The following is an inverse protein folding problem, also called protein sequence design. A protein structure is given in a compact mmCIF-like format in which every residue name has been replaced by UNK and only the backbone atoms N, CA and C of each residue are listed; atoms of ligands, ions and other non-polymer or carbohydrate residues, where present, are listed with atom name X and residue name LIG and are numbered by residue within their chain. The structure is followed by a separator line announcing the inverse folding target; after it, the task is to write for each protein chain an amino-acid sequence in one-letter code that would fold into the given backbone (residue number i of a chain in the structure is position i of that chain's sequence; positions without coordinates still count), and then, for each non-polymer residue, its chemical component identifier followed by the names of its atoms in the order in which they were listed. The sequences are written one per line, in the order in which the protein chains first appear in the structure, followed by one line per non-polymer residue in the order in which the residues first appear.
data_IF_417902580188
#
_entry.id   IF_417902580188
#
_cell.length_a   1.000
_cell.length_b   1.000
_cell.length_c   1.000
_cell.angle_alpha   90.00
_cell.angle_beta   90.00
_cell.angle_gamma   90.00
#
_symmetry.space_group_name_H-M   'P 1'
#
loop_
_entity.id
_entity.type
_entity.pdbx_description
1 polymer ?
#
# COMPACT_ATOMS: atom_id res chain seq x y z
N UNK A 1 25.63 10.91 -7.71
CA UNK A 1 24.96 10.19 -5.96
C UNK A 1 23.30 9.87 -6.03
N UNK A 2 22.80 8.81 -6.33
CA UNK A 2 21.27 9.07 -5.31
C UNK A 2 21.25 9.26 -3.96
N UNK A 3 20.87 10.16 -3.75
CA UNK A 3 20.40 10.22 -2.34
C UNK A 3 18.80 10.11 -2.12
N UNK A 4 19.07 8.78 -1.96
CA UNK A 4 17.56 8.31 -1.85
C UNK A 4 16.99 7.86 -0.07
N UNK A 5 16.32 7.94 0.36
CA UNK A 5 16.38 7.19 1.40
C UNK A 5 16.93 5.58 1.02
N UNK A 6 17.47 4.71 2.31
CA UNK A 6 17.45 3.61 2.28
C UNK A 6 16.48 2.38 1.94
N UNK A 7 15.08 2.82 2.31
CA UNK A 7 13.70 2.10 1.57
C UNK A 7 13.59 2.43 -0.37
N UNK A 8 13.64 3.94 -0.46
CA UNK A 8 13.61 3.46 -1.76
C UNK A 8 14.79 2.60 -2.75
N UNK A 9 15.79 2.44 -2.19
CA UNK A 9 17.09 1.84 -2.50
C UNK A 9 16.71 -0.06 -2.64
N UNK A 10 16.22 -0.41 -1.47
CA UNK A 10 15.46 -1.74 -1.54
C UNK A 10 14.16 -1.82 -2.69
N UNK A 11 13.65 -1.04 -2.35
CA UNK A 11 12.33 -1.05 -3.63
C UNK A 11 12.53 -1.00 -5.02
N UNK A 12 14.01 0.02 -5.42
CA UNK A 12 14.84 -0.06 -6.69
C UNK A 12 14.76 -1.21 -6.70
N UNK A 13 15.59 -2.38 -5.92
CA UNK A 13 15.80 -3.57 -6.03
C UNK A 13 14.97 -4.52 -6.90
N UNK A 14 13.60 -4.58 -5.97
CA UNK A 14 12.68 -5.75 -6.44
C UNK A 14 12.05 -4.99 -7.82
N UNK A 15 12.05 -3.91 -8.12
CA UNK A 15 11.59 -2.89 -9.48
C UNK A 15 12.47 -3.54 -10.69
N UNK A 16 13.87 -3.26 -10.26
CA UNK A 16 14.91 -3.69 -11.38
C UNK A 16 15.02 -4.92 -11.88
N UNK A 17 14.88 -6.12 -10.45
CA UNK A 17 14.69 -7.32 -10.48
C UNK A 17 13.04 -7.84 -11.68
N UNK A 18 12.25 -7.27 -11.32
CA UNK A 18 10.87 -7.36 -12.66
C UNK A 18 11.15 -6.57 -13.36
N UNK A 19 11.84 -5.70 -13.23
CA UNK A 19 11.88 -4.61 -15.34
C UNK A 19 12.82 -5.98 -15.67
N UNK A 20 13.84 -6.56 -15.30
CA UNK A 20 14.80 -7.71 -16.17
C UNK A 20 13.48 -8.70 -16.10
N UNK A 21 13.29 -9.24 -15.46
CA UNK A 21 12.05 -10.22 -15.80
C UNK A 21 11.49 -10.17 -17.28
N UNK A 22 10.94 -8.83 -16.94
CA UNK A 22 9.76 -8.23 -18.23
C UNK A 22 10.32 -8.45 -19.62
N UNK A 23 11.61 -7.65 -19.41
CA UNK A 23 12.33 -7.08 -20.68
C UNK A 23 13.15 -8.07 -21.21
N UNK A 24 13.84 -9.38 -20.47
CA UNK A 24 14.62 -9.85 -20.89
C UNK A 24 14.76 -10.20 -23.10
N UNK A 25 12.97 -10.48 -23.27
CA UNK A 25 12.73 -10.91 -24.49
C UNK A 25 13.32 -10.55 -25.73
N UNK A 26 12.66 -8.77 -25.13
CA UNK A 26 12.61 -7.81 -25.97
C UNK A 26 13.74 -6.62 -26.23
N UNK A 27 14.69 -6.67 -24.75
CA UNK A 27 16.22 -5.68 -24.80
C UNK A 27 16.78 -6.35 -22.96
N UNK A 28 17.29 -7.43 -23.76
CA UNK A 28 18.46 -8.56 -23.14
C UNK A 28 19.51 -7.60 -22.80
N UNK A 29 20.04 -6.32 -23.09
CA UNK A 29 21.59 -5.88 -22.46
C UNK A 29 20.62 -4.73 -21.91
N UNK A 30 19.46 -4.33 -21.64
CA UNK A 30 19.27 -3.50 -20.68
C UNK A 30 18.62 -4.48 -20.01
N UNK A 31 17.91 -5.45 -20.03
CA UNK A 31 17.45 -6.18 -19.04
C UNK A 31 18.74 -7.01 -18.04
N UNK A 32 20.06 -6.95 -18.77
CA UNK A 32 21.00 -7.16 -17.73
C UNK A 32 21.74 -6.48 -16.99
N UNK A 33 21.41 -5.15 -17.26
CA UNK A 33 21.87 -4.00 -16.70
C UNK A 33 20.79 -3.72 -15.32
N UNK A 34 19.69 -3.88 -16.01
CA UNK A 34 18.76 -3.73 -14.29
C UNK A 34 19.05 -5.23 -13.48
N UNK A 35 19.33 -5.88 -14.04
CA UNK A 35 19.41 -6.95 -13.06
C UNK A 35 20.54 -6.84 -12.20
N UNK A 36 21.68 -6.62 -12.88
CA UNK A 36 22.96 -5.86 -11.72
C UNK A 36 22.90 -4.92 -10.64
N UNK A 37 22.00 -3.85 -11.54
CA UNK A 37 21.59 -3.02 -10.60
C UNK A 37 20.73 -3.27 -9.45
N UNK A 38 19.68 -4.49 -9.48
CA UNK A 38 18.69 -4.99 -8.61
C UNK A 38 20.02 -5.47 -7.55
N UNK A 39 20.97 -6.42 -8.23
CA UNK A 39 21.48 -7.05 -6.79
C UNK A 39 22.38 -5.98 -6.42
N UNK A 40 23.27 -5.07 -6.59
CA UNK A 40 24.15 -3.99 -6.64
C UNK A 40 22.87 -3.16 -5.24
N UNK A 41 21.17 -2.97 -5.62
CA UNK A 41 20.66 -2.19 -4.51
C UNK A 41 20.38 -2.83 -3.51
N UNK A 42 19.99 -4.13 -3.56
CA UNK A 42 19.47 -5.14 -2.55
C UNK A 42 20.67 -5.29 -1.63
N UNK A 43 22.28 -5.53 -2.17
CA UNK A 43 23.53 -6.01 -1.51
C UNK A 43 23.60 -4.51 -0.44
N UNK A 44 23.13 -3.41 -0.64
CA UNK A 44 23.55 -2.22 -0.05
C UNK A 44 22.13 -2.10 1.32
N UNK A 45 20.99 -2.40 0.99
CA UNK A 45 19.86 -2.87 1.54
C UNK A 45 20.38 -3.34 2.87
N UNK A 46 20.75 -4.64 2.33
CA UNK A 46 21.27 -5.60 3.53
C UNK A 46 22.66 -5.16 4.28
N UNK A 47 23.22 -4.61 4.04
CA UNK A 47 24.54 -3.99 4.39
C UNK A 47 24.16 -2.68 5.54
N UNK A 48 22.94 -2.03 5.51
CA UNK A 48 22.58 -0.94 5.63
C UNK A 48 21.26 -1.61 6.25
N UNK A 49 20.80 -2.19 7.18
CA UNK A 49 19.14 -2.29 7.67
C UNK A 49 19.01 -0.99 8.44
N UNK A 50 17.45 -1.09 8.73
CA UNK A 50 16.97 -0.26 9.14
C UNK A 50 16.25 0.62 8.82
N UNK A 51 15.62 1.86 9.01
CA UNK A 51 14.43 2.87 8.48
C UNK A 51 15.62 3.96 8.19
N UNK A 52 14.64 5.05 7.52
CA UNK A 52 15.79 6.52 7.54
C UNK A 52 14.13 7.10 6.94
N UNK A 53 14.11 8.29 7.27
CA UNK A 53 13.64 9.68 6.60
C UNK A 53 13.48 9.64 5.33
N UNK A 54 12.11 9.86 5.29
CA UNK A 54 12.47 9.78 3.66
C UNK A 54 11.97 11.06 3.00
N UNK A 55 11.07 11.71 3.76
CA UNK A 55 11.20 13.81 3.69
C UNK A 55 12.09 14.15 3.93
N UNK A 56 12.88 15.17 3.58
CA UNK A 56 13.65 15.99 4.05
C UNK A 56 13.16 17.31 4.91
N UNK A 57 11.81 17.46 4.46
CA UNK A 57 10.63 18.78 5.06
C UNK A 57 9.93 18.20 5.74
N UNK A 58 9.67 19.12 6.94
CA UNK A 58 8.88 18.97 7.84
C UNK A 58 7.35 19.52 7.61
N UNK A 59 7.12 18.70 6.70
CA UNK A 59 5.13 19.02 6.81
C UNK A 59 4.74 18.08 8.24
N UNK A 60 3.73 18.88 8.09
CA UNK A 60 3.38 18.58 9.38
C UNK A 60 3.34 17.44 10.52
N UNK A 61 4.09 16.28 9.63
CA UNK A 61 4.88 15.02 10.06
C UNK A 61 6.44 14.69 9.24
N UNK A 62 7.21 13.92 9.95
CA UNK A 62 8.28 13.97 9.58
C UNK A 62 7.90 12.18 8.86
N UNK A 63 8.46 11.92 7.92
CA UNK A 63 7.93 10.69 7.02
C UNK A 63 9.39 9.70 7.36
N UNK A 64 8.45 8.97 8.73
CA UNK A 64 9.57 8.19 9.36
C UNK A 64 9.36 6.50 9.43
N UNK A 65 9.55 5.91 8.32
CA UNK A 65 9.20 4.14 8.22
C UNK A 65 9.59 3.52 9.55
N UNK A 66 8.55 2.38 10.23
CA UNK A 66 9.12 1.67 11.45
C UNK A 66 9.33 0.30 10.56
N UNK A 67 9.40 0.26 9.25
CA UNK A 67 9.32 -1.26 8.89
C UNK A 67 10.65 -1.45 7.53
N UNK A 68 11.26 -2.24 7.27
CA UNK A 68 11.99 -2.70 5.88
C UNK A 68 12.26 -3.44 5.38
N UNK A 69 11.72 -4.94 6.65
CA UNK A 69 11.93 -6.14 6.39
C UNK A 69 10.96 -6.99 5.25
N UNK A 70 9.53 -5.94 4.94
CA UNK A 70 9.02 -6.42 3.61
C UNK A 70 9.46 -6.01 2.42
N UNK A 71 10.22 -4.76 2.38
CA UNK A 71 11.03 -4.31 1.20
C UNK A 71 12.01 -5.41 1.00
N UNK A 72 12.73 -5.83 1.79
CA UNK A 72 13.77 -6.99 1.47
C UNK A 72 13.31 -8.12 1.39
N UNK A 73 11.97 -8.71 1.77
CA UNK A 73 11.55 -9.87 1.50
C UNK A 73 11.10 -9.46 -0.14
N UNK A 74 10.28 -8.80 -0.52
CA UNK A 74 10.05 -8.75 -1.91
C UNK A 74 11.22 -8.50 -2.89
N UNK A 75 12.00 -7.48 -2.22
CA UNK A 75 13.46 -7.70 -3.35
C UNK A 75 14.38 -8.99 -3.87
N UNK A 76 14.43 -9.76 -2.39
CA UNK A 76 15.31 -10.91 -2.41
C UNK A 76 14.09 -12.19 -2.97
N UNK A 77 12.73 -12.07 -2.96
CA UNK A 77 12.17 -13.27 -3.59
C UNK A 77 12.18 -12.49 -5.38
N UNK A 78 11.72 -11.24 -5.76
CA UNK A 78 11.65 -10.78 -7.18
C UNK A 78 13.13 -11.16 -7.65
N UNK A 79 14.14 -11.19 -7.24
CA UNK A 79 15.86 -11.97 -7.30
C UNK A 79 16.02 -13.09 -7.71
N UNK A 80 14.95 -14.05 -6.89
CA UNK A 80 15.15 -15.75 -6.86
C UNK A 80 13.92 -15.55 -8.41
N UNK A 81 12.85 -14.97 -8.76
CA UNK A 81 12.29 -15.40 -9.38
C UNK A 81 13.22 -14.85 -10.89
N UNK A 82 13.87 -13.82 -10.76
CA UNK A 82 14.85 -13.27 -12.21
C UNK A 82 16.35 -14.56 -12.14
N UNK A 83 16.85 -15.02 -11.14
CA UNK A 83 18.07 -15.47 -11.38
C UNK A 83 17.99 -16.98 -10.95
N UNK A 84 17.48 -17.89 -10.37
CA UNK A 84 16.73 -18.77 -9.66
C UNK A 84 17.80 -19.20 -8.44
N UNK A 85 18.74 -17.70 -8.12
CA UNK A 85 19.65 -18.22 -6.94
C UNK A 85 18.50 -18.65 -5.76
N UNK A 86 18.91 -19.91 -5.24
CA UNK A 86 18.04 -20.78 -4.04
C UNK A 86 18.81 -19.48 -2.65
N UNK A 87 19.74 -19.04 -2.44
CA UNK A 87 20.16 -17.68 -1.27
C UNK A 87 18.90 -17.14 -1.18
N UNK A 88 18.62 -16.02 -2.30
CA UNK A 88 17.66 -15.45 -2.42
C UNK A 88 15.78 -15.90 -2.00
N UNK A 89 15.83 -16.88 -2.09
CA UNK A 89 14.62 -17.51 -2.02
C UNK A 89 14.44 -17.77 -0.26
N UNK A 90 15.88 -18.05 0.26
CA UNK A 90 16.24 -18.43 1.91
C UNK A 90 16.28 -16.78 2.57
N UNK A 91 17.23 -16.12 1.99
CA UNK A 91 16.53 -14.65 2.53
C UNK A 91 15.23 -14.06 2.71
N UNK A 92 14.32 -13.95 1.53
CA UNK A 92 13.21 -13.45 1.38
C UNK A 92 12.49 -14.22 2.39
N UNK A 93 12.85 -15.51 2.66
CA UNK A 93 11.73 -16.21 3.63
C UNK A 93 12.28 -15.62 5.38
N UNK A 94 13.43 -15.51 5.19
CA UNK A 94 13.92 -15.36 6.28
C UNK A 94 13.11 -13.59 6.96
N UNK A 95 13.45 -12.46 5.82
CA UNK A 95 12.44 -11.22 5.81
C UNK A 95 11.27 -11.41 6.25
N UNK A 96 10.50 -12.32 5.68
CA UNK A 96 9.15 -12.42 5.58
C UNK A 96 8.86 -13.05 7.16
N UNK A 97 9.19 -13.48 7.88
CA UNK A 97 9.29 -13.99 9.24
C UNK A 97 8.94 -12.77 10.22
N UNK A 98 9.96 -12.10 9.88
CA UNK A 98 9.74 -10.78 10.65
C UNK A 98 8.19 -10.01 11.27
N UNK A 99 7.85 -10.46 9.63
CA UNK A 99 6.76 -9.40 9.50
C UNK A 99 5.61 -10.48 9.13
N UNK A 100 5.11 -11.61 9.74
CA UNK A 100 4.02 -12.27 9.27
C UNK A 100 2.72 -11.57 8.90
N UNK A 101 2.64 -10.60 9.08
CA UNK A 101 1.22 -9.82 9.35
C UNK A 101 1.63 -8.30 8.93
N UNK A 102 1.15 -7.58 7.73
CA UNK A 102 1.49 -6.28 7.75
C UNK A 102 0.65 -5.15 9.13
N UNK A 103 1.46 -4.23 9.44
CA UNK A 103 0.73 -3.89 11.01
C UNK A 103 -0.60 -3.58 10.91
N UNK A 104 -0.97 -2.56 9.75
CA UNK A 104 -2.38 -2.02 9.95
C UNK A 104 -3.58 -2.85 9.89
N UNK A 105 -3.28 -3.65 9.70
CA UNK A 105 -4.36 -5.10 8.92
C UNK A 105 -4.13 -5.50 10.86
N UNK A 106 -3.45 -5.83 11.62
CA UNK A 106 -3.21 -6.34 12.91
C UNK A 106 -3.79 -5.26 14.15
N UNK A 107 -4.34 -4.28 13.44
CA UNK A 107 -4.88 -2.90 14.27
C UNK A 107 -5.56 -2.36 13.75
N UNK A 108 -6.82 -1.65 14.91
CA UNK A 108 -7.48 -0.93 13.98
C UNK A 108 -7.26 0.87 13.95
N UNK A 109 -6.05 0.91 14.35
CA UNK A 109 -6.05 2.15 14.46
C UNK A 109 -3.93 2.01 14.28
N UNK A 110 -3.67 3.09 13.46
CA UNK A 110 -1.71 3.01 12.93
C UNK A 110 -1.79 4.10 12.79
N UNK A 111 -0.52 4.35 13.23
CA UNK A 111 0.74 5.92 12.65
C UNK A 111 0.35 5.99 11.37
N UNK A 112 0.39 7.04 10.75
CA UNK A 112 0.40 7.34 9.43
C UNK A 112 1.45 6.51 8.62
N UNK A 113 2.40 6.48 8.74
CA UNK A 113 3.83 5.57 8.21
C UNK A 113 4.11 4.34 8.80
N UNK A 114 3.16 3.54 9.67
CA UNK A 114 3.37 2.49 9.96
C UNK A 114 2.58 1.31 9.21
N UNK A 115 1.99 2.06 8.44
CA UNK A 115 0.82 0.67 7.18
C UNK A 115 1.52 0.64 6.36
N UNK A 116 2.66 1.31 5.67
CA UNK A 116 3.62 0.84 4.97
C UNK A 116 4.22 -0.62 4.78
N UNK A 117 4.48 -1.24 4.10
CA UNK A 117 3.66 -1.82 3.30
C UNK A 117 2.10 -1.36 3.37
N UNK A 118 1.12 -1.19 2.29
CA UNK A 118 -0.25 -1.04 2.29
C UNK A 118 -0.95 -3.03 2.07
N UNK A 119 0.30 -3.85 1.63
CA UNK A 119 -0.11 -5.12 1.32
C UNK A 119 1.52 -5.73 1.31
N UNK A 120 1.87 -6.44 1.85
CA UNK A 120 3.14 -7.55 1.62
C UNK A 120 3.11 -8.53 0.38
N UNK A 121 3.64 -7.99 -0.80
CA UNK A 121 3.65 -8.42 -2.15
C UNK A 121 4.49 -9.71 -1.91
N UNK A 122 5.26 -9.75 -1.44
CA UNK A 122 6.35 -10.72 -0.95
C UNK A 122 5.69 -11.56 -0.10
N UNK A 123 5.50 -11.93 0.38
CA UNK A 123 4.22 -12.95 0.87
C UNK A 123 3.70 -13.34 -0.36
N UNK A 124 3.28 -13.08 -0.94
CA UNK A 124 1.89 -13.33 -2.15
C UNK A 124 2.87 -13.97 -3.36
N UNK A 125 4.87 -13.27 -3.96
CA UNK A 125 5.58 -14.18 -4.45
C UNK A 125 6.48 -15.17 -3.60
N UNK A 126 5.89 -15.17 -2.93
CA UNK A 126 6.63 -16.56 -1.74
C UNK A 126 6.01 -17.40 -1.97
N UNK A 127 4.27 -17.29 -1.49
CA UNK A 127 3.72 -18.38 -1.92
C UNK A 127 3.07 -19.13 -2.88
N UNK A 128 3.75 -18.07 -4.08
CA UNK A 128 3.09 -18.53 -5.95
C UNK A 128 4.07 -19.36 -6.00
N UNK A 129 5.72 -19.02 -5.65
CA UNK A 129 7.00 -19.58 -6.49
C UNK A 129 7.56 -20.77 -5.42
N UNK A 130 7.44 -20.47 -4.24
CA UNK A 130 8.11 -21.86 -3.49
C UNK A 130 7.81 -23.13 -3.49
N UNK A 131 8.14 -24.00 -2.32
CA UNK A 131 8.02 -25.31 -2.52
C UNK A 131 6.09 -25.21 -1.38
N UNK A 132 6.00 -26.87 -1.27
CA UNK A 132 4.66 -26.20 -0.57
C UNK A 132 4.83 -25.96 0.77
N UNK A 133 5.58 -25.79 1.56
CA UNK A 133 5.51 -25.45 3.09
C UNK A 133 5.85 -24.42 2.86
N UNK A 134 6.27 -23.60 2.82
CA UNK A 134 6.90 -21.93 2.11
C UNK A 134 5.92 -21.45 1.63
N UNK A 135 5.20 -21.87 0.51
CA UNK A 135 3.71 -21.26 -0.09
C UNK A 135 2.39 -21.84 0.81
N UNK A 136 2.22 -22.56 1.95
CA UNK A 136 1.09 -23.17 2.90
C UNK A 136 1.51 -22.11 3.50
N UNK A 137 2.82 -21.40 4.44
CA UNK A 137 3.33 -20.44 5.41
C UNK A 137 3.03 -18.80 4.99
N UNK A 138 3.35 -18.96 3.76
CA UNK A 138 2.87 -17.93 3.70
C UNK A 138 1.50 -16.89 3.38
N UNK A 139 0.89 -18.32 2.44
CA UNK A 139 -0.56 -17.91 2.29
C UNK A 139 -1.66 -17.88 3.64
N UNK A 140 -0.58 -18.58 4.68
CA UNK A 140 -1.79 -18.09 5.62
C UNK A 140 -1.11 -16.90 6.56
N UNK A 141 -0.26 -16.20 6.00
CA UNK A 141 0.06 -15.31 6.68
C UNK A 141 -0.79 -13.77 6.08
N UNK A 142 -0.94 -14.41 4.65
CA UNK A 142 -2.16 -13.35 3.94
C UNK A 142 -3.12 -13.58 4.47
N UNK A 143 -3.51 -14.77 4.59
CA UNK A 143 -4.96 -14.79 5.03
C UNK A 143 -5.21 -14.65 6.44
N UNK A 144 -4.00 -14.57 7.77
CA UNK A 144 -4.13 -13.73 8.51
C UNK A 144 -4.64 -12.27 9.01
N UNK A 145 -4.03 -11.47 7.64
CA UNK A 145 -4.51 -10.18 7.59
C UNK A 145 -5.69 -10.27 7.18
N UNK A 146 -6.36 -10.98 6.33
CA UNK A 146 -7.49 -10.53 5.79
C UNK A 146 -8.24 -11.22 6.87
N UNK A 147 -8.11 -12.03 7.78
CA UNK A 147 -9.41 -12.35 8.77
C UNK A 147 -9.77 -11.50 10.03
N UNK A 148 -8.48 -11.05 10.24
CA UNK A 148 -8.30 -9.60 11.59
C UNK A 148 -9.15 -8.59 10.95
N UNK A 149 -9.42 -8.04 9.83
CA UNK A 149 -9.85 -7.07 8.86
C UNK A 149 -11.43 -7.80 8.59
N UNK A 150 -11.74 -8.76 8.28
CA UNK A 150 -12.88 -9.37 8.05
C UNK A 150 -13.56 -9.33 9.43
N UNK A 151 -12.83 -10.08 10.41
CA UNK A 151 -13.74 -9.87 12.05
C UNK A 151 -13.88 -8.30 12.11
N UNK A 152 -13.51 -7.62 12.16
CA UNK A 152 -13.75 -6.01 12.24
C UNK A 152 -14.80 -5.49 11.55
N UNK A 153 -14.91 -6.04 9.67
CA UNK A 153 -15.83 -5.59 9.39
C UNK A 153 -17.38 -6.23 9.40
N UNK A 154 -17.31 -7.46 10.58
CA UNK A 154 -18.96 -8.24 10.66
C UNK A 154 -19.91 -7.58 11.45
N UNK A 155 -19.83 -6.16 11.95
CA UNK A 155 -20.52 -5.02 12.69
C UNK A 155 -20.89 -3.78 11.46
N UNK A 156 -20.68 -3.62 10.04
CA UNK A 156 -20.00 -3.21 9.38
C UNK A 156 -21.46 -3.41 8.33
N UNK A 157 -22.32 -2.76 8.30
CA UNK A 157 -23.13 -3.26 7.05
C UNK A 157 -22.35 -2.74 5.69
N UNK A 158 -21.90 -2.41 5.39
CA UNK A 158 -20.82 -2.14 4.48
C UNK A 158 -19.74 -3.23 4.10
N UNK A 159 -19.47 -3.80 5.28
CA UNK A 159 -18.28 -5.09 5.21
C UNK A 159 -16.98 -4.49 5.26
N UNK A 160 -16.74 -3.56 5.51
CA UNK A 160 -15.68 -2.57 5.68
C UNK A 160 -15.51 -2.29 7.01
N UNK A 161 -13.75 -3.48 6.71
CA UNK A 161 -13.06 -3.51 8.42
C UNK A 161 -11.54 -2.84 8.55
N UNK A 162 -11.42 -2.04 7.53
CA UNK A 162 -10.30 -0.95 7.05
C UNK A 162 -10.99 0.42 8.31
N UNK A 163 -9.36 0.74 8.97
CA UNK A 163 -9.52 1.62 10.49
C UNK A 163 -9.81 3.26 9.32
N UNK A 164 -10.52 4.03 9.52
CA UNK A 164 -10.04 5.61 8.79
C UNK A 164 -9.43 6.18 9.00
N UNK A 165 -8.13 6.41 8.90
CA UNK A 165 -7.00 6.69 9.44
C UNK A 165 -6.22 7.69 7.57
N UNK A 166 -5.22 8.36 7.86
CA UNK A 166 -4.99 8.87 6.51
C UNK A 166 -4.27 7.69 5.72
N UNK A 167 -4.90 7.78 4.54
CA UNK A 167 -5.03 7.19 3.51
C UNK A 167 -5.79 5.77 3.37
N UNK A 168 -6.89 6.14 3.70
CA UNK A 168 -7.72 5.16 4.49
C UNK A 168 -8.59 4.06 2.73
N UNK A 169 -8.20 5.47 2.42
CA UNK A 169 -8.46 4.24 0.60
C UNK A 169 -7.60 3.77 -0.25
N UNK A 170 -6.52 3.44 0.19
CA UNK A 170 -5.08 3.33 -0.07
C UNK A 170 -5.49 1.60 0.58
N UNK A 171 -6.01 1.86 2.14
CA UNK A 171 -5.64 0.40 2.55
C UNK A 171 -7.06 -0.26 2.33
N UNK A 172 -8.04 0.26 1.65
CA UNK A 172 -9.09 0.10 1.12
C UNK A 172 -9.21 -0.71 0.01
N UNK A 173 -8.71 -0.57 -0.90
CA UNK A 173 -7.44 -0.85 -2.22
C UNK A 173 -6.77 -2.34 -2.50
N UNK A 174 -5.74 -1.60 -0.70
CA UNK A 174 -5.31 -2.57 -0.56
C UNK A 174 -5.58 -4.10 0.12
N UNK A 175 -6.59 -3.72 0.58
CA UNK A 175 -7.49 -4.99 1.36
C UNK A 175 -8.37 -5.83 0.05
N UNK A 176 -8.70 -4.92 -0.51
CA UNK A 176 -9.60 -5.76 -1.76
C UNK A 176 -8.16 -6.51 -2.95
N UNK A 177 -7.56 -6.16 -2.71
CA UNK A 177 -6.73 -6.29 -3.85
C UNK A 177 -5.77 -8.03 -2.92
N UNK A 178 -5.57 -8.08 -1.66
CA UNK A 178 -5.24 -8.61 -0.80
C UNK A 178 -5.91 -9.87 -0.67
N UNK A 179 -7.58 -9.84 -0.80
CA UNK A 179 -8.63 -10.81 -1.07
C UNK A 179 -8.60 -11.32 -2.63
N UNK A 180 -7.89 -10.64 -3.56
CA UNK A 180 -8.07 -10.92 -4.61
C UNK A 180 -7.21 -11.73 -4.88
N UNK A 181 -5.70 -11.62 -4.47
CA UNK A 181 -4.55 -12.47 -4.77
C UNK A 181 -4.88 -13.38 -4.18
N UNK A 182 -5.11 -13.39 -2.60
CA UNK A 182 -5.21 -14.48 -1.76
C UNK A 182 -6.01 -15.82 -2.37
N UNK A 183 -7.24 -15.60 -3.00
CA UNK A 183 -8.20 -16.09 -3.39
C UNK A 183 -7.48 -16.98 -5.27
N UNK A 184 -7.00 -16.10 -5.53
CA UNK A 184 -6.25 -16.41 -6.83
C UNK A 184 -5.26 -17.39 -6.71
N UNK A 185 -4.56 -17.43 -5.18
CA UNK A 185 -3.04 -18.35 -5.01
C UNK A 185 -4.16 -19.46 -4.15
N UNK A 186 -5.08 -19.67 -3.85
CA UNK A 186 -5.50 -20.81 -2.99
C UNK A 186 -7.01 -21.20 -3.27
N UNK A 187 -7.55 -20.63 -4.21
CA UNK A 187 -9.22 -21.08 -4.67
C UNK A 187 -10.08 -20.52 -3.58
N UNK A 188 -9.62 -19.96 -2.21
CA UNK A 188 -10.67 -20.19 -1.25
C UNK A 188 -11.38 -18.51 -1.60
N UNK A 189 -12.47 -18.81 -1.55
CA UNK A 189 -13.60 -17.46 -2.00
C UNK A 189 -14.31 -16.96 -0.90
N UNK A 190 -13.86 -17.44 0.19
CA UNK A 190 -14.41 -16.82 1.59
C UNK A 190 -14.31 -15.26 1.98
N UNK A 191 -13.52 -15.06 1.66
CA UNK A 191 -13.71 -13.23 1.31
C UNK A 191 -13.80 -11.93 -0.05
N UNK A 192 -14.74 -12.75 -0.59
CA UNK A 192 -15.02 -12.76 -1.97
C UNK A 192 -16.03 -11.58 -1.96
N UNK A 193 -16.97 -11.65 -0.88
CA UNK A 193 -18.29 -10.45 -0.56
C UNK A 193 -17.16 -9.31 -0.22
N UNK A 194 -16.57 -9.46 0.50
CA UNK A 194 -15.63 -7.99 1.63
C UNK A 194 -15.14 -7.89 0.45
N UNK A 195 -14.44 -8.43 -0.61
CA UNK A 195 -13.41 -8.01 -2.22
C UNK A 195 -14.29 -6.92 -2.18
N UNK A 196 -15.42 -7.44 -3.11
CA UNK A 196 -16.46 -6.95 -3.67
C UNK A 196 -17.22 -5.81 -3.01
N UNK A 197 -17.23 -5.57 -1.84
CA UNK A 197 -17.97 -4.83 -1.02
C UNK A 197 -17.02 -3.77 -0.65
N UNK A 198 -15.98 -3.79 -0.37
CA UNK A 198 -14.58 -2.75 -0.25
C UNK A 198 -14.92 -2.40 -1.92
N UNK A 199 -14.56 -2.69 -2.98
CA UNK A 199 -15.05 -2.11 -4.41
C UNK A 199 -16.10 -1.06 -4.34
N UNK A 200 -17.13 -1.30 -4.14
CA UNK A 200 -18.24 -0.90 -4.59
C UNK A 200 -18.22 0.37 -2.99
N UNK A 201 -17.76 0.47 -1.95
CA UNK A 201 -17.64 1.43 -1.25
C UNK A 201 -16.82 2.20 -1.21
N UNK A 202 -15.74 1.85 -2.22
CA UNK A 202 -15.05 2.91 -3.24
C UNK A 202 -16.02 3.81 -4.26
N UNK A 203 -16.70 3.11 -4.79
CA UNK A 203 -17.97 3.73 -5.46
C UNK A 203 -19.17 4.50 -5.11
N UNK A 204 -19.12 4.65 -3.72
CA UNK A 204 -20.19 5.34 -3.04
C UNK A 204 -21.25 4.20 -2.33
N UNK A 205 -21.01 3.14 -2.18
CA UNK A 205 -22.06 2.25 -1.43
C UNK A 205 -20.94 2.56 -0.15
N UNK A 206 -21.39 3.62 0.20
CA UNK A 206 -20.21 4.09 1.81
C UNK A 206 -21.37 4.50 2.51
N UNK A 207 -20.88 4.89 3.71
CA UNK A 207 -21.70 5.74 4.44
C UNK A 207 -22.41 7.27 4.18
N UNK A 208 -21.95 7.81 3.25
CA UNK A 208 -22.28 9.18 2.79
C UNK A 208 -22.59 9.21 1.34
N UNK A 209 -22.82 7.82 0.59
CA UNK A 209 -23.22 7.97 -0.73
C UNK A 209 -22.44 8.22 -1.75
N UNK A 210 -21.09 8.59 -1.26
CA UNK A 210 -20.40 9.55 -2.00
C UNK A 210 -19.12 8.53 -2.77
N UNK A 211 -19.11 8.67 -4.01
CA UNK A 211 -17.43 7.85 -4.64
C UNK A 211 -16.69 8.52 -4.36
N UNK A 212 -15.82 7.51 -3.95
CA UNK A 212 -14.37 8.09 -3.56
C UNK A 212 -13.21 8.34 -4.85
N UNK A 213 -13.84 8.68 -6.09
CA UNK A 213 -12.76 8.13 -7.52
C UNK A 213 -13.69 9.84 -8.20
N UNK A 214 -12.58 10.46 -8.54
CA UNK A 214 -13.23 11.96 -9.01
C UNK A 214 -13.28 11.83 -10.22
N UNK A 215 -15.11 12.75 -10.50
CA UNK A 215 -15.64 12.33 -11.45
C UNK A 215 -16.21 11.50 -12.17
N UNK A 216 -16.62 10.09 -11.29
CA UNK A 216 -16.99 8.80 -11.41
C UNK A 216 -17.99 8.18 -10.00
N UNK A 217 -19.23 7.57 -10.30
CA UNK A 217 -19.92 7.89 -11.68
C UNK A 217 -20.19 9.66 -12.20
N UNK A 218 -20.18 9.90 -13.70
CA UNK A 218 -20.37 11.13 -13.70
C UNK A 218 -21.57 12.26 -13.52
N UNK A 219 -22.77 10.81 -13.05
CA UNK A 219 -24.29 11.05 -12.37
C UNK A 219 -24.24 11.13 -11.09
N UNK A 220 -22.99 10.90 -10.15
CA UNK A 220 -22.72 10.63 -9.22
C UNK A 220 -22.63 11.70 -7.87
N UNK A 221 -22.81 11.48 -6.81
CA UNK A 221 -21.33 12.29 -5.93
C UNK A 221 -20.19 12.08 -5.60
N UNK A 222 -19.12 12.98 -6.07
CA UNK A 222 -18.01 12.39 -5.48
C UNK A 222 -17.17 14.16 -4.93
N UNK A 223 -16.07 13.89 -5.03
CA UNK A 223 -15.12 15.04 -4.70
C UNK A 223 -14.66 16.07 -6.06
N UNK A 224 -15.65 17.56 -5.31
CA UNK A 224 -14.98 18.28 -6.73
C UNK A 224 -14.13 18.73 -6.87
N UNK A 225 -13.38 19.04 -5.76
CA UNK A 225 -12.30 19.96 -4.87
C UNK A 225 -11.19 19.05 -4.41
N UNK A 226 -10.56 18.24 -4.95
CA UNK A 226 -9.38 17.31 -4.22
C UNK A 226 -8.15 18.00 -4.09
N UNK A 227 -7.47 18.24 -3.06
CA UNK A 227 -6.11 18.69 -2.92
C UNK A 227 -5.26 18.10 -3.58
N UNK A 228 -5.44 18.99 -4.71
CA UNK A 228 -3.53 18.48 -5.42
C UNK A 228 -3.38 19.87 -6.14
N UNK A 229 -1.96 19.72 -6.58
CA UNK A 229 -1.32 20.64 -7.22
C UNK A 229 -2.12 21.25 -8.37
N UNK A 230 -2.77 20.28 -9.41
CA UNK A 230 -3.67 21.20 -10.21
C UNK A 230 -4.57 21.99 -10.26
N UNK A 231 -5.50 21.94 -9.24
CA UNK A 231 -6.35 22.63 -8.81
C UNK A 231 -5.39 24.03 -8.22
N UNK A 232 -5.06 23.96 -7.56
CA UNK A 232 -3.93 25.27 -7.46
C UNK A 232 -3.25 26.39 -8.42
N UNK A 233 -3.23 25.54 -9.58
CA UNK A 233 -2.55 25.98 -10.66
C UNK A 233 -4.23 26.12 -11.65
N UNK A 234 -4.86 25.58 -10.84
CA UNK A 234 -6.33 26.31 -12.28
C UNK A 234 -6.62 24.79 -13.70
N UNK A 235 -5.90 23.84 -13.09
CA UNK A 235 -6.06 22.64 -14.43
C UNK A 235 -7.46 21.87 -13.88
N UNK A 236 -8.13 22.44 -12.81
CA UNK A 236 -9.06 20.94 -12.87
C UNK A 236 -8.27 19.49 -11.89
N UNK A 237 -9.34 18.79 -11.83
CA UNK A 237 -9.39 17.24 -11.05
C UNK A 237 -8.94 16.56 -12.67
N UNK A 238 -8.47 15.73 -12.01
CA UNK A 238 -8.23 14.37 -13.13
C UNK A 238 -9.16 13.46 -12.73
N UNK A 239 -10.21 13.40 -14.09
CA UNK A 239 -11.26 11.86 -13.48
C UNK A 239 -10.52 10.39 -13.68
N UNK A 240 -10.87 10.51 -12.82
CA UNK A 240 -10.69 8.76 -12.01
C UNK A 240 -9.78 8.75 -11.17
N UNK A 241 -9.36 9.75 -10.24
CA UNK A 241 -8.29 9.78 -9.46
C UNK A 241 -8.89 9.44 -8.20
N UNK A 242 -8.27 8.60 -7.18
CA UNK A 242 -8.95 8.13 -6.24
C UNK A 242 -8.33 9.21 -4.98
N UNK A 243 -9.39 9.21 -4.00
CA UNK A 243 -8.58 10.08 -3.28
C UNK A 243 -8.25 9.64 -1.64
N UNK A 244 -7.66 10.30 -0.94
CA UNK A 244 -7.09 9.66 0.30
C UNK A 244 -7.97 8.91 1.02
N UNK A 245 -9.44 9.29 0.72
CA UNK A 245 -10.21 9.15 2.20
C UNK A 245 -11.15 9.54 3.02
N UNK A 246 -11.78 8.97 3.88
CA UNK A 246 -12.53 9.48 5.24
C UNK A 246 -11.51 9.32 6.34
N UNK A 247 -11.33 10.40 7.32
CA UNK A 247 -9.96 9.70 8.84
C UNK A 247 -11.25 9.98 9.73
N UNK A 248 -10.64 9.18 11.19
CA UNK A 248 -11.66 9.65 12.16
C UNK A 248 -11.17 11.23 12.47
N UNK A 249 -11.98 11.64 12.95
CA UNK A 249 -11.59 13.84 13.34
C UNK A 249 -10.63 13.66 14.01
N UNK A 250 -10.74 12.54 15.53
CA UNK A 250 -10.08 12.68 16.52
C UNK A 250 -8.17 12.91 15.83
N UNK A 251 -8.19 12.79 14.45
CA UNK A 251 -6.85 12.72 14.27
C UNK A 251 -6.50 14.37 13.64
N UNK A 252 -8.05 15.03 13.22
CA UNK A 252 -7.19 16.53 13.11
C UNK A 252 -6.95 17.20 14.30
N UNK A 253 -7.52 17.14 15.81
CA UNK A 253 -7.73 17.43 16.33
C UNK A 253 -5.87 17.45 16.89
N UNK A 254 -5.02 16.24 16.45
CA UNK A 254 -3.66 16.47 16.51
C UNK A 254 -3.01 17.05 15.75
N UNK A 255 -3.45 17.53 14.87
CA UNK A 255 -2.39 18.46 13.76
C UNK A 255 -2.52 19.69 14.25
N UNK A 256 -1.18 20.31 14.47
CA UNK A 256 -0.68 21.92 14.78
C UNK A 256 -1.35 22.69 13.78
N UNK A 257 -2.40 23.97 13.96
CA UNK A 257 -2.98 24.83 13.27
C UNK A 257 -3.59 24.45 12.46
N UNK A 258 -3.98 23.05 12.03
CA UNK A 258 -4.71 22.75 11.38
C UNK A 258 -6.28 23.74 11.68
N UNK A 259 -6.99 23.88 11.25
CA UNK A 259 -8.16 24.89 11.47
C UNK A 259 -10.01 24.37 10.58
N UNK A 260 -10.58 23.60 11.02
CA UNK A 260 -11.55 22.81 10.47
C UNK A 260 -12.66 24.02 10.41
N UNK A 261 -13.62 24.40 9.18
CA UNK A 261 -14.10 25.16 9.35
C UNK A 261 -15.25 24.70 9.94
N UNK A 262 -16.17 23.96 9.74
CA UNK A 262 -17.32 23.34 10.82
C UNK A 262 -16.80 21.80 10.83
N UNK A 263 -17.01 21.21 12.67
CA UNK A 263 -17.29 19.83 12.54
C UNK A 263 -18.61 19.74 12.35
N UNK A 264 -18.69 18.62 11.93
CA UNK A 264 -20.28 18.11 11.62
C UNK A 264 -20.29 17.26 13.41
N UNK A 265 -21.15 17.19 14.17
CA UNK A 265 -20.85 16.88 15.88
C UNK A 265 -21.43 14.95 15.48
N UNK A 266 -22.58 15.24 14.39
CA UNK A 266 -23.00 13.43 14.18
C UNK A 266 -21.72 12.80 13.15
N UNK A 267 -21.31 13.33 12.27
CA UNK A 267 -20.43 12.60 11.50
C UNK A 267 -19.18 12.26 12.45
N UNK A 268 -18.81 10.79 12.25
CA UNK A 268 -17.76 10.22 13.27
C UNK A 268 -16.33 10.35 12.26
N UNK A 269 -16.70 10.99 11.20
CA UNK A 269 -15.47 11.18 9.98
C UNK A 269 -15.23 12.23 9.27
N UNK A 270 -14.38 13.03 8.71
CA UNK A 270 -14.10 14.11 8.57
C UNK A 270 -13.70 14.00 7.21
N UNK A 271 -14.02 13.97 5.92
CA UNK A 271 -13.04 13.83 4.55
C UNK A 271 -13.00 14.92 3.91
N UNK A 272 -13.35 16.08 4.31
CA UNK A 272 -13.71 17.13 3.30
C UNK A 272 -12.12 17.96 3.37
N UNK A 273 -11.26 17.61 4.54
CA UNK A 273 -9.35 18.21 4.74
C UNK A 273 -8.97 17.31 3.57
N UNK A 274 -8.87 15.91 3.50
CA UNK A 274 -7.98 14.97 3.32
C UNK A 274 -8.29 14.13 1.50
N UNK A 275 -8.95 15.41 1.05
CA UNK A 275 -8.82 14.94 -1.01
C UNK A 275 -7.94 15.41 -1.20
N UNK A 276 -6.92 14.05 -0.81
CA UNK A 276 -5.81 14.31 -1.97
C UNK A 276 -6.24 13.00 -2.96
N UNK A 277 -5.72 13.64 -4.55
CA UNK A 277 -5.81 12.79 -5.34
C UNK A 277 -4.34 11.13 -5.32
N UNK A 278 -4.93 10.28 -5.02
CA UNK A 278 -3.39 9.13 -5.06
C UNK A 278 -2.37 9.20 -5.68
N UNK A 279 -3.35 8.79 -7.14
CA UNK A 279 -2.49 9.09 -8.42
C UNK A 279 -1.62 10.31 -8.43
N UNK A 280 -1.85 11.30 -8.31
CA UNK A 280 -0.49 12.54 -7.98
C UNK A 280 0.49 12.32 -6.96
N UNK A 281 -0.11 11.69 -5.78
CA UNK A 281 0.61 11.86 -4.35
C UNK A 281 0.75 10.24 -4.42
N UNK A 282 1.53 9.60 -5.49
CA UNK A 282 2.35 8.62 -5.66
C UNK A 282 3.33 8.65 -4.93
N UNK A 283 4.19 8.82 -3.99
CA UNK A 283 5.18 8.76 -2.93
C UNK A 283 6.65 9.20 -4.22
N UNK A 284 6.51 10.74 -4.73
CA UNK A 284 7.31 10.75 -5.54
C UNK A 284 8.93 11.02 -4.87
N UNK A 285 9.61 10.62 -5.16
CA UNK A 285 10.93 10.54 -4.20
C UNK A 285 11.31 12.11 -4.02
N UNK A 286 10.51 13.26 -3.74
CA UNK A 286 11.02 14.01 -3.68
C UNK A 286 9.48 15.07 -2.65
N UNK A 287 8.64 13.72 -2.22
CA UNK A 287 7.45 14.73 -1.26
C UNK A 287 8.05 14.27 -0.15
#
# INVERSE_FOLDING_TARGET
RLVGSEMCIRDSASCFALGAEILKDFYPDMADTLLVKAREAYWHGANNPGVCQTASVVSPYIYEECNWTDDMELAAVQLYVSTGETSFLQEAVEYGRFEPVTPWMGADSARHYQWYPFINLGHYHLASVSDSRISKEFGRNLRSGIERVYERAQGNPFLNGVPAIWCSNNLTVAMATQCRLYRELTGDNRYREMESSLIDWLFGCNPWGTSMITELPLWGDYPIDPHTPLIALGVGTTVGGLVDGPVYSSIFDSLRGVRLARRDPYARFQSEIVYHCLLYTSPSPRD
#
